data_IF_219176922291
#
_entry.id   IF_219176922291
#
_cell.length_a   1.000
_cell.length_b   1.000
_cell.length_c   1.000
_cell.angle_alpha   90.00
_cell.angle_beta   90.00
_cell.angle_gamma   90.00
#
_symmetry.space_group_name_H-M   'P 1'
#
loop_
_entity.id
_entity.type
_entity.pdbx_description
1 polymer ?
#
# COMPACT_ATOMS: atom_id res chain seq x y z
N UNK A 1 27.07 1.75 -6.94
CA UNK A 1 28.23 1.89 -6.09
C UNK A 1 28.65 1.47 -4.89
N UNK A 2 29.82 -0.11 -5.27
CA UNK A 2 30.60 -0.56 -4.13
C UNK A 2 30.63 0.10 -2.87
N UNK A 3 30.25 -0.40 -1.54
CA UNK A 3 30.61 0.37 -0.22
C UNK A 3 31.57 -0.16 0.20
N UNK A 4 32.70 0.17 0.42
CA UNK A 4 34.16 0.12 1.03
C UNK A 4 33.80 -0.37 2.02
N UNK A 5 34.12 -1.42 2.63
CA UNK A 5 34.42 -2.01 4.22
C UNK A 5 35.73 -1.99 4.45
N UNK A 6 36.21 -1.78 5.83
CA UNK A 6 37.09 -1.79 6.71
C UNK A 6 37.87 -2.83 7.17
N UNK A 7 36.97 -3.71 7.30
CA UNK A 7 37.41 -4.95 7.89
C UNK A 7 36.34 -6.37 7.01
N UNK A 8 36.97 -7.70 7.08
CA UNK A 8 36.03 -8.61 6.55
C UNK A 8 35.29 -8.78 7.30
N UNK A 9 33.96 -9.30 7.41
CA UNK A 9 33.64 -9.98 8.60
C UNK A 9 33.25 -11.31 8.53
N UNK A 10 33.21 -11.94 9.46
CA UNK A 10 32.65 -13.48 9.21
C UNK A 10 30.82 -13.65 8.99
N UNK A 11 30.85 -14.81 8.23
CA UNK A 11 28.80 -15.18 8.36
C UNK A 11 28.40 -15.15 9.42
N UNK A 12 28.21 -14.02 10.51
CA UNK A 12 27.33 -13.44 11.53
C UNK A 12 27.45 -12.19 12.36
N UNK A 13 25.95 -11.75 11.23
CA UNK A 13 25.66 -9.90 11.01
C UNK A 13 25.53 -9.98 12.71
N UNK A 14 24.97 -10.26 13.81
CA UNK A 14 24.95 -10.18 14.66
C UNK A 14 26.54 -9.80 15.29
N UNK A 15 27.23 -10.88 15.56
CA UNK A 15 28.51 -10.28 15.99
C UNK A 15 29.38 -9.69 14.96
N UNK A 16 28.90 -8.80 13.83
CA UNK A 16 29.91 -7.78 13.21
C UNK A 16 29.45 -6.44 14.13
N UNK A 17 27.97 -6.56 14.07
CA UNK A 17 27.80 -5.17 14.90
C UNK A 17 27.87 -4.87 16.37
N UNK A 18 27.81 -6.55 17.03
CA UNK A 18 29.03 -6.18 18.34
C UNK A 18 30.18 -5.85 18.13
N UNK A 19 30.97 -6.08 17.04
CA UNK A 19 32.19 -6.13 17.10
C UNK A 19 32.86 -4.28 16.68
N UNK A 20 31.79 -3.44 16.02
CA UNK A 20 31.98 -2.10 15.35
C UNK A 20 31.38 -1.72 16.72
N UNK A 21 30.31 -1.57 17.52
CA UNK A 21 29.79 -0.85 18.56
C UNK A 21 31.23 -1.20 19.74
N UNK A 22 31.45 -2.25 19.87
CA UNK A 22 32.84 -2.16 21.19
C UNK A 22 34.06 -1.46 20.44
N UNK A 23 33.97 -1.41 19.56
CA UNK A 23 35.17 -0.15 18.82
C UNK A 23 34.52 0.91 19.17
N UNK A 24 33.74 1.24 18.50
CA UNK A 24 33.21 2.52 18.76
C UNK A 24 33.17 3.11 20.30
N UNK A 25 33.19 2.25 21.57
CA UNK A 25 33.06 2.94 22.65
C UNK A 25 34.61 2.83 23.20
N UNK A 26 35.52 2.14 22.42
CA UNK A 26 36.87 1.91 22.31
C UNK A 26 37.61 3.68 22.10
N UNK A 27 37.02 3.69 21.33
CA UNK A 27 36.82 5.12 20.47
C UNK A 27 36.47 5.98 21.04
N UNK A 28 36.20 6.18 22.05
CA UNK A 28 34.97 7.08 22.98
C UNK A 28 34.02 7.93 21.92
N UNK A 29 33.83 7.55 20.56
CA UNK A 29 32.46 7.64 20.17
C UNK A 29 31.31 7.50 20.67
N UNK A 30 30.96 6.07 21.48
CA UNK A 30 29.78 5.90 22.12
C UNK A 30 30.06 5.64 23.68
N UNK A 31 28.91 6.28 24.70
CA UNK A 31 28.87 5.57 25.94
C UNK A 31 28.60 3.84 26.12
N UNK A 32 28.83 3.12 26.82
CA UNK A 32 28.66 1.60 26.79
C UNK A 32 27.46 1.30 26.93
N UNK A 33 26.28 2.12 28.01
CA UNK A 33 25.29 2.35 28.03
C UNK A 33 24.42 2.50 26.47
N UNK A 34 24.57 3.81 25.72
CA UNK A 34 24.61 3.11 24.16
C UNK A 34 24.58 2.28 23.15
N UNK A 35 25.80 1.95 23.81
CA UNK A 35 26.28 0.33 22.93
C UNK A 35 25.74 -0.30 23.09
N UNK A 36 24.91 -0.76 24.36
CA UNK A 36 24.22 -1.95 24.53
C UNK A 36 22.76 -1.64 24.05
N UNK A 37 21.99 -0.88 24.17
CA UNK A 37 20.98 -0.41 22.98
C UNK A 37 20.52 -0.68 22.08
N UNK A 38 22.07 -0.23 21.14
CA UNK A 38 22.44 -0.10 20.08
C UNK A 38 22.64 -1.98 19.81
N UNK A 39 23.30 -3.03 20.53
CA UNK A 39 23.44 -4.47 20.38
C UNK A 39 22.61 -4.88 20.40
N UNK A 40 21.47 -4.59 21.32
CA UNK A 40 20.25 -5.33 21.41
C UNK A 40 19.46 -5.36 20.23
N UNK A 41 19.14 -3.83 19.68
CA UNK A 41 18.64 -3.34 18.51
C UNK A 41 18.62 -4.08 17.27
N UNK A 42 20.47 -3.84 17.27
CA UNK A 42 21.05 -4.20 16.15
C UNK A 42 20.82 -5.88 15.89
N UNK A 43 21.24 -7.30 16.69
CA UNK A 43 20.54 -8.40 17.07
C UNK A 43 19.09 -8.62 16.38
N UNK A 44 18.04 -7.29 17.04
CA UNK A 44 16.78 -7.43 15.81
C UNK A 44 16.74 -7.29 14.24
N UNK A 45 17.49 -6.43 14.17
CA UNK A 45 17.79 -6.27 12.59
C UNK A 45 18.33 -7.45 11.77
N UNK A 46 19.13 -8.00 12.88
CA UNK A 46 20.00 -9.53 12.20
C UNK A 46 19.36 -10.46 11.72
N UNK A 47 18.35 -10.65 13.35
CA UNK A 47 17.50 -12.10 12.81
C UNK A 47 16.69 -11.42 11.59
N UNK A 48 16.51 -10.62 11.40
CA UNK A 48 15.20 -9.87 10.21
C UNK A 48 16.17 -9.70 8.61
N UNK A 49 17.45 -9.81 8.86
CA UNK A 49 18.38 -9.54 7.73
C UNK A 49 18.17 -11.02 7.27
N UNK A 50 18.66 -12.15 8.51
CA UNK A 50 18.60 -13.67 7.98
C UNK A 50 17.11 -14.07 7.36
N UNK A 51 16.42 -14.09 8.41
CA UNK A 51 15.28 -14.87 7.97
C UNK A 51 14.17 -14.52 7.10
N UNK A 52 14.58 -13.27 6.39
CA UNK A 52 13.76 -12.63 5.71
C UNK A 52 14.42 -12.36 4.22
N UNK A 53 15.68 -12.33 4.41
CA UNK A 53 16.57 -11.76 3.44
C UNK A 53 17.48 -12.81 2.96
N UNK A 54 17.81 -13.61 3.89
CA UNK A 54 19.27 -14.52 3.67
C UNK A 54 20.35 -13.75 3.40
N UNK A 55 20.39 -12.80 4.50
CA UNK A 55 21.63 -11.51 4.65
C UNK A 55 21.98 -11.48 6.14
N UNK A 56 22.94 -12.36 6.21
CA UNK A 56 24.17 -12.77 7.20
C UNK A 56 25.59 -12.21 7.30
N UNK A 57 26.22 -11.26 6.39
CA UNK A 57 27.26 -10.82 6.38
C UNK A 57 26.67 -9.16 6.48
N UNK A 58 27.63 -8.62 6.76
CA UNK A 58 27.65 -6.77 6.94
C UNK A 58 27.72 -6.18 5.51
N UNK A 59 28.34 -6.76 4.55
CA UNK A 59 29.06 -6.34 3.25
C UNK A 59 27.59 -6.05 2.76
N UNK A 60 26.68 -7.36 2.79
CA UNK A 60 25.55 -7.19 1.88
C UNK A 60 24.45 -6.69 2.04
N UNK A 61 23.67 -5.99 3.45
CA UNK A 61 23.49 -4.42 4.40
C UNK A 61 23.74 -3.52 3.32
N UNK A 62 22.39 -2.87 2.50
CA UNK A 62 22.17 -2.18 1.62
C UNK A 62 21.17 -1.43 2.28
N UNK A 63 20.79 -0.23 1.30
CA UNK A 63 19.31 0.70 1.66
C UNK A 63 18.63 0.08 1.27
N UNK A 64 18.03 -1.07 0.16
CA UNK A 64 17.09 -1.86 -0.27
C UNK A 64 16.37 -2.24 1.34
N UNK A 65 17.33 -3.07 1.93
CA UNK A 65 17.43 -4.50 3.01
C UNK A 65 16.60 -3.13 4.16
N UNK A 66 17.55 -2.05 4.65
CA UNK A 66 16.90 -0.96 5.64
C UNK A 66 15.74 -0.45 5.50
N UNK A 67 15.20 -0.11 4.13
CA UNK A 67 13.75 0.79 3.73
C UNK A 67 13.28 -0.67 4.15
N UNK A 68 12.76 -2.18 3.23
CA UNK A 68 12.03 -2.94 3.89
C UNK A 68 11.86 -3.06 5.36
N UNK A 69 13.07 -3.54 6.11
CA UNK A 69 13.47 -3.47 7.88
C UNK A 69 12.37 -2.72 8.22
N UNK A 70 12.42 -1.72 7.95
CA UNK A 70 11.30 0.16 8.12
C UNK A 70 10.19 -0.27 7.61
N UNK A 71 9.53 -1.00 6.61
CA UNK A 71 8.12 -1.25 6.36
C UNK A 71 7.72 -2.59 7.01
N UNK A 72 8.50 -3.59 7.57
CA UNK A 72 8.09 -4.52 8.79
C UNK A 72 7.80 -3.96 9.83
N UNK A 73 8.55 -3.01 10.58
CA UNK A 73 8.84 -2.06 11.89
C UNK A 73 7.15 -1.56 11.96
N UNK A 74 6.64 -0.95 10.80
CA UNK A 74 5.63 -0.30 10.27
C UNK A 74 4.40 -1.02 10.79
N UNK A 75 5.12 -2.32 9.81
CA UNK A 75 3.86 -2.84 9.48
C UNK A 75 3.56 -3.64 11.31
N UNK A 76 4.25 -4.56 11.73
CA UNK A 76 4.96 -4.49 13.68
C UNK A 76 3.50 -3.62 14.11
N UNK A 77 4.19 -2.31 13.35
CA UNK A 77 3.30 -1.10 14.61
C UNK A 77 1.82 -0.80 14.47
N UNK A 78 1.43 -1.37 13.03
CA UNK A 78 0.01 -1.13 12.59
C UNK A 78 -0.25 -2.34 13.27
N UNK A 79 0.00 -3.31 12.98
CA UNK A 79 -0.51 -4.66 13.89
C UNK A 79 -0.57 -4.61 15.41
N UNK A 80 0.24 -3.55 16.10
CA UNK A 80 0.08 -3.51 17.75
C UNK A 80 1.33 -4.59 18.24
N UNK A 81 1.80 -4.77 17.52
CA UNK A 81 3.21 -5.73 18.43
C UNK A 81 4.33 -5.04 18.56
N UNK A 82 4.12 -3.68 17.64
CA UNK A 82 5.49 -2.81 18.46
C UNK A 82 4.48 -1.54 18.64
N UNK A 83 5.39 -0.75 19.68
CA UNK A 83 5.09 0.70 19.74
C UNK A 83 5.29 1.38 19.10
N UNK A 84 5.28 2.03 18.41
CA UNK A 84 5.88 3.28 17.00
C UNK A 84 6.63 4.22 17.39
N UNK A 85 6.97 4.36 18.82
CA UNK A 85 8.27 5.12 18.94
C UNK A 85 9.60 4.37 19.57
N UNK A 86 9.34 2.94 19.20
CA UNK A 86 10.43 1.97 19.50
C UNK A 86 10.85 1.79 17.62
N UNK A 87 10.21 2.51 16.57
CA UNK A 87 10.65 2.44 15.02
C UNK A 87 12.07 3.22 14.97
N UNK A 88 11.62 4.05 15.12
CA UNK A 88 12.44 5.45 15.67
C UNK A 88 13.80 4.83 15.85
N UNK A 89 14.28 4.31 16.95
CA UNK A 89 15.57 3.79 17.65
C UNK A 89 15.89 2.66 16.61
N UNK A 90 15.16 1.54 16.29
CA UNK A 90 15.39 0.65 15.83
C UNK A 90 16.17 0.52 14.42
N UNK A 91 15.73 1.86 13.61
CA UNK A 91 15.98 2.18 12.67
C UNK A 91 17.58 3.08 12.72
N UNK A 92 17.43 3.94 13.70
CA UNK A 92 18.88 4.76 14.06
C UNK A 92 19.93 3.55 14.13
N UNK A 93 19.63 2.58 14.98
CA UNK A 93 20.59 1.49 15.24
C UNK A 93 21.53 1.15 14.05
N UNK A 94 20.39 0.87 12.53
CA UNK A 94 21.06 0.60 11.77
C UNK A 94 22.34 1.19 11.17
N UNK A 95 21.29 2.91 10.83
CA UNK A 95 22.56 3.97 10.19
C UNK A 95 23.55 3.93 11.62
N UNK A 96 23.45 3.73 12.71
CA UNK A 96 25.48 4.15 13.87
C UNK A 96 26.05 2.61 13.11
N UNK A 97 25.12 1.88 13.22
CA UNK A 97 26.42 1.09 13.06
C UNK A 97 26.71 0.57 11.88
N UNK A 98 25.90 0.86 10.51
CA UNK A 98 26.66 0.71 9.10
C UNK A 98 27.87 2.14 9.23
N UNK A 99 27.23 3.18 10.05
CA UNK A 99 28.04 4.80 10.08
C UNK A 99 29.33 4.26 10.37
N UNK A 100 29.56 3.57 11.56
CA UNK A 100 30.63 3.09 12.10
C UNK A 100 31.52 2.40 10.88
N UNK A 101 30.85 1.19 10.73
CA UNK A 101 31.10 0.20 9.76
C UNK A 101 31.81 0.54 8.68
N UNK A 102 31.20 1.86 7.83
CA UNK A 102 31.95 2.63 6.74
C UNK A 102 32.62 3.62 6.93
N UNK A 103 33.21 4.00 8.32
CA UNK A 103 33.37 5.25 8.66
C UNK A 103 33.21 6.59 8.37
N UNK A 104 31.65 6.44 8.10
CA UNK A 104 30.94 7.81 7.99
C UNK A 104 30.71 7.91 6.25
N UNK A 105 31.27 6.74 5.44
CA UNK A 105 30.58 6.92 3.64
C UNK A 105 29.08 6.55 4.02
N UNK A 106 28.71 5.65 4.64
CA UNK A 106 27.22 5.56 4.78
C UNK A 106 26.16 6.78 4.33
N UNK A 107 25.76 7.18 3.32
CA UNK A 107 24.43 7.96 3.44
C UNK A 107 23.42 7.92 3.44
N UNK A 108 22.84 8.60 4.50
CA UNK A 108 21.34 8.79 4.88
C UNK A 108 21.21 8.92 6.15
N UNK A 109 19.85 9.26 6.72
CA UNK A 109 19.11 8.93 8.06
C UNK A 109 17.82 8.37 7.95
N UNK A 110 18.02 7.92 9.01
CA UNK A 110 16.53 6.87 9.81
C UNK A 110 15.77 7.52 9.34
N UNK A 111 15.36 8.94 9.87
CA UNK A 111 14.15 9.78 9.86
C UNK A 111 13.67 10.30 8.11
N UNK A 112 14.52 9.61 7.06
CA UNK A 112 14.37 9.63 6.06
C UNK A 112 13.49 8.58 5.64
N UNK A 113 13.83 7.69 6.25
CA UNK A 113 12.72 5.86 5.48
C UNK A 113 11.25 6.45 7.02
N UNK A 114 11.89 7.00 8.04
CA UNK A 114 10.32 7.15 8.73
C UNK A 114 9.89 8.20 8.11
N UNK A 115 10.09 9.40 7.40
CA UNK A 115 9.49 10.10 6.82
C UNK A 115 8.61 9.54 5.74
N UNK A 116 8.75 8.76 4.87
CA UNK A 116 8.40 8.06 3.80
C UNK A 116 7.20 6.95 4.24
N UNK A 117 7.71 6.13 5.35
CA UNK A 117 6.93 4.60 5.61
C UNK A 117 6.17 5.12 6.38
N UNK A 118 5.77 6.71 7.22
CA UNK A 118 4.68 6.69 8.06
C UNK A 118 3.34 6.68 7.88
N UNK A 119 2.75 6.44 8.55
CA UNK A 119 1.43 6.37 8.46
C UNK A 119 0.22 7.42 7.84
N UNK A 120 -0.27 7.52 7.16
CA UNK A 120 -1.28 8.71 6.24
C UNK A 120 -1.67 9.43 7.72
N UNK A 121 -1.19 10.46 7.96
CA UNK A 121 -2.00 11.54 8.80
C UNK A 121 -3.53 11.59 8.40
N UNK A 122 -4.48 10.87 7.43
CA UNK A 122 -6.19 10.20 7.59
C UNK A 122 -6.14 9.42 7.13
N UNK A 123 -7.16 9.24 7.92
CA UNK A 123 -7.73 7.85 7.75
C UNK A 123 -9.72 8.31 7.36
N UNK A 124 -9.98 7.69 6.27
CA UNK A 124 -11.43 8.21 6.15
C UNK A 124 -12.38 8.01 7.00
N UNK A 125 -13.22 9.28 7.53
CA UNK A 125 -14.50 9.80 8.36
C UNK A 125 -15.27 10.14 7.88
N UNK A 126 -15.73 9.72 6.87
CA UNK A 126 -17.27 9.24 6.24
C UNK A 126 -17.01 8.35 5.59
N UNK A 127 -18.44 7.75 5.38
CA UNK A 127 -18.87 6.85 4.94
C UNK A 127 -18.85 6.76 3.59
N UNK A 128 -18.44 5.75 2.55
CA UNK A 128 -18.35 5.99 0.61
C UNK A 128 -19.63 6.02 0.24
N UNK A 129 -20.19 7.07 -0.44
CA UNK A 129 -21.42 7.62 -0.47
C UNK A 129 -22.23 6.39 -1.87
N UNK A 130 -20.94 6.32 -2.90
CA UNK A 130 -21.29 5.27 -3.63
C UNK A 130 -21.23 3.98 -3.10
N UNK A 131 -21.45 3.56 -1.70
CA UNK A 131 -22.21 2.32 -1.54
C UNK A 131 -23.68 2.21 -1.83
N UNK A 132 -24.71 3.06 -1.69
CA UNK A 132 -25.29 2.68 -2.22
C UNK A 132 -25.62 2.82 -3.55
N UNK A 133 -25.78 1.15 -4.09
CA UNK A 133 -25.64 0.87 -5.28
C UNK A 133 -27.00 1.57 -6.26
N UNK A 134 -28.21 1.86 -6.18
CA UNK A 134 -28.89 2.17 -6.55
C UNK A 134 -28.97 3.26 -6.95
N UNK A 135 -28.60 4.28 -5.74
CA UNK A 135 -28.06 5.25 -6.43
C UNK A 135 -27.28 5.73 -7.25
N UNK A 136 -25.88 5.16 -7.11
CA UNK A 136 -24.70 4.99 -8.37
C UNK A 136 -25.22 4.29 -9.59
N UNK A 137 -26.31 3.69 -9.97
CA UNK A 137 -26.34 3.30 -10.75
C UNK A 137 -27.64 4.13 -11.63
N UNK A 138 -28.41 4.91 -10.74
CA UNK A 138 -28.91 5.70 -11.70
C UNK A 138 -28.07 6.87 -11.80
N UNK A 139 -27.06 7.69 -11.24
CA UNK A 139 -25.98 8.04 -11.94
C UNK A 139 -25.24 7.65 -13.23
N UNK A 140 -25.13 6.09 -13.49
CA UNK A 140 -24.27 5.78 -13.94
C UNK A 140 -25.25 5.44 -15.37
N UNK A 141 -26.64 5.57 -15.51
CA UNK A 141 -27.65 6.24 -15.90
C UNK A 141 -27.78 7.24 -16.81
N UNK A 142 -27.53 8.41 -15.83
CA UNK A 142 -27.75 9.53 -16.70
C UNK A 142 -26.35 9.97 -17.38
N UNK A 143 -25.32 9.61 -16.81
CA UNK A 143 -23.78 9.62 -17.17
C UNK A 143 -23.70 9.08 -18.51
N UNK A 144 -24.55 7.58 -18.92
CA UNK A 144 -24.39 6.89 -20.23
C UNK A 144 -25.40 7.99 -21.31
N UNK A 145 -26.95 8.32 -20.96
CA UNK A 145 -27.79 8.95 -21.63
C UNK A 145 -27.04 10.77 -21.86
N UNK A 146 -26.31 11.23 -21.31
CA UNK A 146 -25.31 12.94 -21.32
C UNK A 146 -24.43 13.22 -21.42
N UNK A 147 -23.66 12.11 -21.69
CA UNK A 147 -22.49 12.05 -21.93
C UNK A 147 -21.58 10.52 -22.62
N UNK A 148 -21.43 9.73 -22.59
CA UNK A 148 -20.96 8.09 -22.99
C UNK A 148 -21.04 7.04 -22.11
N UNK A 149 -21.32 5.66 -22.80
CA UNK A 149 -21.74 4.72 -22.24
C UNK A 149 -19.68 3.97 -21.63
N UNK A 150 -19.28 4.41 -22.37
CA UNK A 150 -17.31 4.31 -22.12
C UNK A 150 -17.20 5.08 -20.66
N UNK A 151 -17.78 6.44 -20.16
CA UNK A 151 -17.41 6.85 -19.22
C UNK A 151 -17.87 6.13 -17.93
N UNK A 152 -19.35 6.12 -18.37
CA UNK A 152 -20.15 5.49 -17.27
C UNK A 152 -19.56 3.71 -16.92
N UNK A 153 -18.61 3.21 -18.18
CA UNK A 153 -17.98 1.68 -17.37
C UNK A 153 -16.81 1.78 -17.10
N UNK A 154 -16.12 3.01 -17.05
CA UNK A 154 -14.84 3.43 -16.74
C UNK A 154 -15.22 3.70 -14.99
N UNK A 155 -16.16 4.44 -14.90
CA UNK A 155 -16.20 4.49 -13.13
C UNK A 155 -17.09 3.42 -12.39
N UNK A 156 -17.74 2.24 -13.35
CA UNK A 156 -18.17 1.35 -13.08
C UNK A 156 -16.99 0.53 -12.65
N UNK A 157 -15.89 0.52 -13.24
CA UNK A 157 -15.14 -0.70 -12.72
C UNK A 157 -14.21 -0.17 -12.09
N UNK A 158 -13.99 1.20 -11.44
CA UNK A 158 -13.70 1.89 -10.33
C UNK A 158 -14.75 1.84 -9.13
N UNK A 159 -16.05 1.17 -9.54
CA UNK A 159 -16.89 1.33 -7.93
C UNK A 159 -16.85 -0.50 -7.65
N UNK A 160 -16.87 -1.09 -8.97
CA UNK A 160 -17.17 -2.89 -9.08
C UNK A 160 -15.90 -3.62 -8.87
N UNK A 161 -15.05 -2.92 -9.11
CA UNK A 161 -13.38 -4.27 -9.68
C UNK A 161 -12.29 -2.80 -8.99
N UNK A 162 -12.72 -1.93 -8.25
CA UNK A 162 -11.28 -1.51 -7.16
C UNK A 162 -10.68 -0.75 -7.74
N UNK A 163 -10.62 -1.06 -9.07
CA UNK A 163 -9.03 -0.36 -9.71
C UNK A 163 -8.76 1.57 -9.70
N UNK A 164 -7.99 1.70 -10.41
CA UNK A 164 -7.89 3.16 -10.00
C UNK A 164 -8.59 3.58 -11.51
N UNK A 165 -8.99 4.47 -11.72
CA UNK A 165 -9.47 5.36 -12.93
C UNK A 165 -8.31 5.29 -14.25
N UNK A 166 -7.07 5.27 -14.19
CA UNK A 166 -5.63 4.88 -14.57
C UNK A 166 -5.90 3.72 -14.86
N UNK A 167 -6.03 2.79 -14.04
CA UNK A 167 -5.97 1.50 -14.32
C UNK A 167 -6.93 0.53 -15.46
N UNK A 168 -8.29 1.31 -15.39
CA UNK A 168 -9.44 0.84 -16.04
C UNK A 168 -9.07 1.64 -17.17
N UNK A 169 -7.99 2.68 -17.20
CA UNK A 169 -7.98 3.26 -18.73
C UNK A 169 -7.07 2.27 -19.79
N UNK A 170 -6.13 1.90 -19.10
CA UNK A 170 -5.01 1.38 -19.79
C UNK A 170 -4.95 0.09 -19.52
N UNK A 171 -5.69 -0.45 -18.66
CA UNK A 171 -5.78 -2.53 -18.30
C UNK A 171 -6.59 -2.95 -19.91
N UNK A 172 -5.77 -4.41 -19.95
CA UNK A 172 -6.30 -4.97 -21.54
C UNK A 172 -7.63 -5.91 -20.78
N UNK A 173 -8.78 -5.30 -21.06
CA UNK A 173 -9.97 -5.40 -20.85
C UNK A 173 -11.00 -6.69 -21.74
N UNK A 174 -10.18 -7.67 -22.80
CA UNK A 174 -10.34 -8.13 -23.81
C UNK A 174 -9.65 -9.58 -22.53
N UNK A 175 -8.45 -10.07 -22.38
CA UNK A 175 -7.87 -10.75 -21.20
C UNK A 175 -8.36 -10.52 -20.11
N UNK A 176 -8.79 -9.37 -19.66
CA UNK A 176 -9.70 -9.39 -18.40
C UNK A 176 -11.00 -9.89 -18.15
N UNK A 177 -11.80 -9.88 -19.37
CA UNK A 177 -12.84 -10.17 -19.59
C UNK A 177 -13.20 -12.17 -19.58
N UNK A 178 -12.18 -12.80 -20.55
CA UNK A 178 -11.76 -13.48 -21.16
C UNK A 178 -11.13 -14.75 -19.31
N UNK A 179 -10.38 -14.09 -18.88
CA UNK A 179 -9.78 -14.46 -17.40
C UNK A 179 -11.00 -14.64 -16.45
N UNK A 180 -11.76 -13.61 -16.10
CA UNK A 180 -12.70 -13.63 -15.20
C UNK A 180 -13.99 -14.47 -15.70
N UNK A 181 -14.17 -14.81 -16.85
CA UNK A 181 -15.35 -15.76 -17.56
C UNK A 181 -15.02 -17.49 -17.18
N UNK A 182 -13.24 -17.96 -17.55
CA UNK A 182 -12.74 -19.10 -16.66
C UNK A 182 -12.62 -19.02 -15.57
N UNK A 183 -11.88 -17.98 -15.23
CA UNK A 183 -10.81 -18.48 -13.74
C UNK A 183 -11.60 -17.09 -12.25
N UNK A 184 -12.97 -16.43 -12.76
CA UNK A 184 -13.38 -15.89 -11.75
C UNK A 184 -12.11 -14.46 -11.15
N UNK A 185 -11.50 -14.62 -11.68
CA UNK A 185 -10.14 -13.99 -11.46
C UNK A 185 -9.72 -12.98 -13.00
N UNK A 186 -8.91 -11.46 -12.79
CA UNK A 186 -8.00 -11.24 -13.93
C UNK A 186 -7.32 -10.40 -13.37
N UNK A 187 -5.98 -10.20 -13.70
CA UNK A 187 -4.49 -9.50 -13.85
C UNK A 187 -4.37 -8.45 -13.93
N UNK A 188 -4.31 -7.34 -12.90
CA UNK A 188 -4.12 -5.82 -13.21
C UNK A 188 -2.96 -5.85 -12.71
N UNK A 189 -2.05 -4.89 -14.39
CA UNK A 189 -0.36 -4.87 -14.09
C UNK A 189 -0.28 -3.54 -13.72
N UNK A 190 0.52 -3.32 -12.30
CA UNK A 190 1.25 -1.87 -12.44
C UNK A 190 1.91 -1.44 -13.79
N UNK A 191 2.52 -0.07 -13.61
CA UNK A 191 2.58 0.73 -14.71
C UNK A 191 4.31 0.35 -14.93
N UNK A 192 4.99 -0.58 -14.28
CA UNK A 192 6.21 -1.12 -14.16
C UNK A 192 5.91 -2.24 -14.86
N UNK A 193 5.04 -3.08 -14.86
CA UNK A 193 4.67 -4.53 -15.63
C UNK A 193 5.31 -5.46 -15.17
N UNK A 194 6.05 -5.71 -13.97
CA UNK A 194 6.86 -6.53 -13.49
C UNK A 194 6.32 -7.03 -12.09
N UNK A 195 5.21 -6.54 -11.69
CA UNK A 195 4.24 -6.65 -10.73
C UNK A 195 3.10 -6.46 -11.31
N UNK A 196 2.29 -7.58 -10.70
CA UNK A 196 0.83 -7.52 -11.10
C UNK A 196 -0.14 -7.64 -9.57
N UNK A 197 -1.40 -7.94 -9.52
CA UNK A 197 -2.13 -7.92 -8.34
C UNK A 197 -3.72 -8.58 -9.44
N UNK A 198 -4.27 -10.12 -8.63
CA UNK A 198 -5.39 -10.42 -9.44
C UNK A 198 -6.63 -9.88 -8.20
N UNK A 199 -7.47 -9.68 -9.34
CA UNK A 199 -8.77 -8.92 -8.76
C UNK A 199 -9.80 -10.24 -8.86
N UNK A 200 -10.33 -10.50 -7.48
CA UNK A 200 -11.33 -11.52 -7.54
C UNK A 200 -12.50 -11.11 -7.67
N UNK A 201 -13.46 -11.78 -8.97
CA UNK A 201 -14.88 -11.77 -9.81
C UNK A 201 -15.71 -12.78 -8.62
N UNK A 202 -16.93 -12.01 -7.91
CA UNK A 202 -17.59 -12.26 -6.95
C UNK A 202 -19.30 -12.30 -7.67
N UNK A 203 -19.50 -11.56 -8.17
CA UNK A 203 -20.82 -10.83 -8.59
C UNK A 203 -20.24 -10.71 -10.53
N UNK A 204 -21.70 -11.21 -10.73
CA UNK A 204 -22.10 -11.51 -12.47
C UNK A 204 -21.87 -9.97 -13.19
N UNK A 205 -22.06 -8.56 -12.29
CA UNK A 205 -22.02 -7.38 -12.53
C UNK A 205 -20.79 -7.28 -13.00
N UNK A 206 -19.90 -8.07 -12.64
CA UNK A 206 -18.32 -7.56 -12.42
C UNK A 206 -17.80 -8.10 -14.15
N UNK A 207 -18.27 -9.22 -14.33
CA UNK A 207 -18.12 -9.52 -15.95
C UNK A 207 -18.69 -8.80 -16.65
N UNK A 208 -19.93 -8.42 -17.08
CA UNK A 208 -21.04 -7.44 -17.47
C UNK A 208 -19.89 -6.20 -17.56
N UNK A 209 -19.59 -5.47 -16.71
CA UNK A 209 -18.54 -4.72 -17.05
C UNK A 209 -17.36 -4.68 -17.43
N UNK A 210 -16.95 -6.01 -17.55
CA UNK A 210 -15.33 -6.13 -18.50
C UNK A 210 -15.78 -6.40 -19.87
N UNK A 211 -16.85 -6.95 -19.72
CA UNK A 211 -17.54 -7.41 -21.11
C UNK A 211 -17.54 -5.97 -21.98
N UNK A 212 -18.32 -4.85 -21.55
CA UNK A 212 -18.54 -3.80 -21.88
C UNK A 212 -17.13 -3.05 -21.74
N UNK A 213 -16.04 -2.83 -21.33
CA UNK A 213 -15.21 -2.59 -21.46
C UNK A 213 -13.88 -2.91 -22.67
N UNK A 214 -14.24 -4.36 -22.64
CA UNK A 214 -13.44 -5.21 -24.12
C UNK A 214 -13.99 -4.83 -25.04
N UNK A 215 -15.40 -4.32 -25.44
CA UNK A 215 -15.97 -4.27 -26.68
C UNK A 215 -15.74 -2.32 -26.64
N UNK A 216 -15.59 -1.64 -25.90
CA UNK A 216 -14.98 -0.41 -26.33
C UNK A 216 -13.72 0.08 -26.70
N UNK A 217 -12.79 -1.22 -26.12
CA UNK A 217 -11.35 -1.86 -26.72
C UNK A 217 -11.25 -1.85 -28.01
N UNK A 218 -12.48 -3.03 -28.36
CA UNK A 218 -12.43 -3.28 -30.50
C UNK A 218 -12.95 -1.67 -30.75
N UNK A 219 -13.45 -1.25 -30.65
CA UNK A 219 -14.14 -0.10 -31.16
C UNK A 219 -13.15 0.74 -31.48
N UNK A 220 -11.93 1.15 -30.63
CA UNK A 220 -10.70 2.13 -30.17
C UNK A 220 -10.05 1.60 -31.53
N UNK A 221 -9.25 0.20 -31.71
CA UNK A 221 -9.04 -0.42 -32.53
C UNK A 221 -7.35 -0.21 -32.30
N UNK A 222 -6.75 0.36 -32.93
CA UNK A 222 -4.89 0.09 -32.97
C UNK A 222 -4.43 1.44 -32.11
N UNK A 223 -5.76 2.45 -32.03
CA UNK A 223 -5.44 3.43 -31.03
C UNK A 223 -5.12 2.86 -29.99
N UNK A 224 -4.34 2.75 -29.44
CA UNK A 224 -3.83 2.29 -28.28
C UNK A 224 -3.94 3.31 -27.20
N UNK A 225 -4.45 3.11 -25.38
CA UNK A 225 -4.48 4.22 -24.87
C UNK A 225 -3.14 4.04 -24.16
N UNK A 226 -2.87 5.40 -24.79
CA UNK A 226 -1.18 6.18 -24.67
C UNK A 226 -1.54 7.38 -23.48
N UNK A 227 0.09 7.40 -22.50
CA UNK A 227 -0.20 8.90 -21.46
C UNK A 227 -0.73 10.31 -22.11
N UNK A 228 -0.67 10.51 -23.34
CA UNK A 228 -1.49 11.77 -23.72
C UNK A 228 -2.59 11.68 -24.32
N UNK A 229 -3.41 10.16 -24.78
CA UNK A 229 -4.17 10.38 -24.85
C UNK A 229 -5.04 10.15 -23.30
N UNK A 230 -4.90 9.54 -22.12
CA UNK A 230 -5.44 9.70 -20.92
C UNK A 230 -5.60 10.93 -20.35
N UNK A 231 -4.29 12.31 -20.78
CA UNK A 231 -4.42 13.31 -20.22
C UNK A 231 -5.72 14.11 -20.66
N UNK A 232 -6.05 13.87 -22.35
CA UNK A 232 -6.83 14.32 -23.44
C UNK A 232 -8.30 14.13 -22.53
N UNK A 233 -8.32 12.65 -22.63
CA UNK A 233 -9.47 11.90 -22.32
C UNK A 233 -9.89 12.71 -20.46
N UNK A 234 -8.47 12.71 -19.67
CA UNK A 234 -9.12 13.44 -18.56
C UNK A 234 -9.91 14.83 -18.24
N UNK A 235 -9.27 15.56 -18.74
CA UNK A 235 -9.82 16.90 -19.41
C UNK A 235 -11.06 17.01 -19.87
N UNK A 236 -11.39 16.44 -21.03
CA UNK A 236 -12.29 16.73 -21.64
C UNK A 236 -13.61 15.85 -20.89
N UNK A 237 -13.27 14.80 -20.26
CA UNK A 237 -14.46 13.81 -19.83
C UNK A 237 -14.77 14.13 -18.11
N UNK A 238 -13.71 14.00 -17.26
CA UNK A 238 -14.00 14.12 -15.74
C UNK A 238 -15.21 15.05 -15.47
N UNK A 239 -14.63 16.15 -15.59
CA UNK A 239 -15.16 17.54 -15.29
C UNK A 239 -16.76 17.38 -15.06
N UNK A 240 -17.25 17.04 -16.24
CA UNK A 240 -18.65 17.25 -16.72
C UNK A 240 -19.09 15.83 -15.81
N UNK A 241 -18.44 14.93 -15.49
CA UNK A 241 -19.05 13.17 -15.38
C UNK A 241 -19.26 13.60 -13.38
N UNK A 242 -18.01 14.29 -12.71
CA UNK A 242 -17.81 14.87 -11.75
C UNK A 242 -19.07 15.92 -10.86
N UNK A 243 -19.69 16.60 -11.90
CA UNK A 243 -20.44 17.60 -11.55
C UNK A 243 -22.17 16.82 -11.39
N UNK A 244 -21.98 15.82 -12.45
CA UNK A 244 -22.85 15.16 -12.51
C UNK A 244 -23.26 14.24 -11.53
N UNK A 245 -22.15 13.48 -11.01
CA UNK A 245 -22.26 12.67 -10.08
C UNK A 245 -22.32 12.98 -8.59
N UNK A 246 -21.55 14.73 -8.59
CA UNK A 246 -21.92 15.43 -7.46
C UNK A 246 -23.68 16.20 -7.14
N UNK A 247 -24.59 16.01 -8.25
CA UNK A 247 -25.90 16.41 -8.09
C UNK A 247 -26.01 15.20 -7.95
N UNK A 248 -26.32 14.00 -8.06
CA UNK A 248 -26.89 12.78 -7.51
C UNK A 248 -26.27 12.49 -6.23
N UNK A 249 -25.07 13.80 -5.56
CA UNK A 249 -24.27 13.69 -4.35
C UNK A 249 -23.24 12.60 -3.83
N UNK A 250 -22.65 11.90 -4.78
CA UNK A 250 -21.80 10.79 -5.27
C UNK A 250 -20.25 11.53 -5.51
N UNK A 251 -19.47 11.07 -5.32
CA UNK A 251 -17.81 11.45 -5.84
C UNK A 251 -17.11 10.17 -6.42
N UNK A 252 -16.20 10.40 -7.61
CA UNK A 252 -15.61 9.30 -8.13
C UNK A 252 -14.79 8.59 -7.22
N UNK A 253 -13.81 9.46 -6.08
CA UNK A 253 -13.05 9.21 -4.94
C UNK A 253 -13.83 8.78 -4.18
N UNK A 254 -14.83 8.29 -3.98
CA UNK A 254 -15.54 6.77 -3.03
C UNK A 254 -15.94 5.81 -3.33
N UNK A 255 -15.64 5.81 -5.04
CA UNK A 255 -16.19 4.39 -5.35
C UNK A 255 -15.05 3.25 -5.32
N UNK A 256 -13.81 3.71 -5.29
CA UNK A 256 -12.58 2.70 -4.66
C UNK A 256 -13.00 2.22 -3.04
N UNK A 257 -13.43 3.25 -2.14
CA UNK A 257 -13.58 3.24 -0.88
C UNK A 257 -14.65 2.26 -0.92
N UNK A 258 -16.23 2.14 -1.25
CA UNK A 258 -16.95 1.63 -1.62
C UNK A 258 -16.72 0.10 -2.03
N UNK A 259 -16.03 -0.27 -3.13
CA UNK A 259 -15.45 -1.53 -3.44
C UNK A 259 -14.49 -2.04 -1.77
N UNK A 260 -13.54 -1.10 -0.96
CA UNK A 260 -12.90 -2.02 -0.43
C UNK A 260 -13.48 -1.89 0.90
N UNK A 261 -14.76 -1.50 1.30
CA UNK A 261 -15.63 -1.60 2.20
C UNK A 261 -16.16 -2.95 1.69
N UNK A 262 -16.89 -3.00 0.66
CA UNK A 262 -17.62 -4.60 0.14
C UNK A 262 -16.63 -5.96 0.51
N UNK A 263 -15.30 -5.41 -0.03
CA UNK A 263 -14.24 -6.66 -0.28
C UNK A 263 -13.93 -6.82 0.97
N UNK A 264 -13.93 -5.85 2.29
CA UNK A 264 -13.60 -6.15 3.57
C UNK A 264 -14.41 -6.67 4.20
N UNK A 265 -15.98 -6.42 3.86
CA UNK A 265 -17.35 -7.51 4.25
C UNK A 265 -16.78 -8.76 3.86
N UNK A 266 -16.76 -9.28 2.82
CA UNK A 266 -16.94 -10.46 1.94
C UNK A 266 -15.61 -11.62 3.13
N UNK A 267 -14.44 -10.79 2.95
CA UNK A 267 -13.31 -11.42 3.67
C UNK A 267 -13.55 -11.80 5.29
N UNK A 268 -13.69 -10.22 6.04
CA UNK A 268 -14.11 -10.32 7.50
C UNK A 268 -15.32 -11.03 7.78
N UNK A 269 -16.51 -11.08 6.94
CA UNK A 269 -18.03 -11.10 7.81
C UNK A 269 -18.38 -9.93 8.48
N UNK A 270 -17.72 -9.03 8.67
CA UNK A 270 -17.84 -7.68 9.36
C UNK A 270 -17.96 -6.87 8.83
N UNK A 271 -18.65 -5.52 8.67
CA UNK A 271 -18.44 -4.38 8.29
C UNK A 271 -17.20 -3.40 8.46
N UNK A 272 -16.51 -2.54 7.74
CA UNK A 272 -15.78 -1.91 7.78
C UNK A 272 -15.98 -1.12 8.71
N UNK A 273 -14.65 -0.49 9.74
CA UNK A 273 -14.44 0.69 11.10
C UNK A 273 -15.49 1.63 10.04
N UNK A 274 -15.18 2.21 9.18
CA UNK A 274 -16.09 3.17 8.38
C UNK A 274 -17.46 3.27 8.46
N UNK A 275 -17.78 1.97 8.21
CA UNK A 275 -19.30 1.71 8.66
C UNK A 275 -19.58 1.75 10.02
N UNK A 276 -18.84 1.67 11.06
CA UNK A 276 -19.31 1.71 12.73
C UNK A 276 -18.54 -0.43 13.20
N UNK A 277 -18.47 -0.76 11.88
CA UNK A 277 -18.40 -2.49 12.18
C UNK A 277 -16.69 -2.96 12.80
N UNK A 278 -16.86 -3.82 13.61
CA UNK A 278 -15.93 -4.22 14.72
C UNK A 278 -15.54 -6.18 14.31
N UNK A 279 -14.13 -6.26 13.42
CA UNK A 279 -13.89 -7.20 13.23
C UNK A 279 -13.13 -7.86 14.46
N UNK A 280 -12.88 -8.98 14.57
CA UNK A 280 -11.69 -9.37 15.96
C UNK A 280 -10.65 -8.72 14.79
N UNK A 281 -8.99 -8.94 15.59
CA UNK A 281 -7.96 -8.23 15.29
C UNK A 281 -7.43 -8.86 14.25
N UNK A 282 -7.66 -10.08 14.30
CA UNK A 282 -6.91 -11.13 13.54
C UNK A 282 -7.60 -10.63 11.73
N UNK A 283 -8.78 -11.22 11.96
CA UNK A 283 -9.76 -10.89 11.03
C UNK A 283 -9.89 -9.38 10.16
N UNK A 284 -9.40 -8.33 11.14
CA UNK A 284 -9.26 -6.89 11.05
C UNK A 284 -7.70 -7.19 9.79
N UNK A 285 -7.09 -7.35 10.29
CA UNK A 285 -5.60 -7.56 9.69
C UNK A 285 -5.60 -8.17 8.66
N UNK A 286 -6.78 -9.62 8.45
CA UNK A 286 -6.61 -10.24 7.07
C UNK A 286 -7.12 -9.57 6.42
N UNK A 287 -8.38 -9.05 6.61
CA UNK A 287 -9.08 -8.57 5.36
C UNK A 287 -8.33 -7.28 4.90
N UNK A 288 -8.01 -6.62 5.94
CA UNK A 288 -7.27 -5.15 5.26
C UNK A 288 -5.66 -5.65 4.52
N UNK A 289 -4.97 -6.84 4.58
CA UNK A 289 -4.19 -7.37 4.25
C UNK A 289 -4.85 -7.22 2.43
N UNK A 290 -5.69 -8.15 2.30
CA UNK A 290 -6.50 -8.71 0.79
C UNK A 290 -7.18 -6.94 0.18
N UNK A 291 -7.59 -6.05 0.66
CA UNK A 291 -7.97 -5.04 0.57
C UNK A 291 -6.67 -4.51 0.05
N UNK A 292 -5.73 -4.68 0.72
CA UNK A 292 -4.17 -3.81 0.01
C UNK A 292 -3.71 -3.91 -0.83
N UNK A 293 -3.93 -5.50 -1.18
CA UNK A 293 -3.05 -6.31 -2.13
C UNK A 293 -4.26 -6.16 -3.41
N UNK A 294 -5.61 -6.03 -3.49
CA UNK A 294 -6.26 -5.80 -4.38
C UNK A 294 -6.69 -4.63 -4.58
N UNK A 295 -6.53 -3.60 -4.03
CA UNK A 295 -6.53 -1.81 -4.47
C UNK A 295 -4.89 -1.52 -5.12
N UNK A 296 -4.31 -1.95 -5.31
CA UNK A 296 -2.91 -1.73 -5.53
C UNK A 296 -1.64 -2.16 -4.71
N UNK A 297 -1.61 -3.35 -3.83
CA UNK A 297 -0.31 -3.72 -3.53
C UNK A 297 -0.18 -2.26 -2.39
N UNK A 298 -1.10 -2.07 -1.91
CA UNK A 298 -0.72 -0.75 -0.89
C UNK A 298 -0.28 -1.31 0.59
N UNK A 299 0.70 -0.86 0.92
CA UNK A 299 1.01 -1.03 2.68
C UNK A 299 -0.48 -0.99 3.67
N UNK A 300 -0.48 -1.98 4.26
CA UNK A 300 -1.66 -2.83 5.11
C UNK A 300 -2.29 -0.92 5.83
N UNK A 301 -1.83 -0.21 6.35
CA UNK A 301 -2.58 0.72 6.96
C UNK A 301 -2.58 2.18 6.03
N UNK A 302 -2.49 2.09 4.33
CA UNK A 302 -3.11 2.50 3.79
C UNK A 302 -4.49 2.16 3.37
N UNK A 303 -4.59 1.70 3.90
CA UNK A 303 -6.85 0.75 4.02
C UNK A 303 -7.30 1.99 4.89
N UNK A 304 -7.15 2.45 5.61
CA UNK A 304 -7.52 3.12 6.62
C UNK A 304 -8.04 4.29 5.95
N UNK A 305 -7.63 4.73 4.84
CA UNK A 305 -8.09 5.86 4.06
C UNK A 305 -9.01 5.54 3.18
N UNK A 306 -9.67 3.99 3.17
CA UNK A 306 -10.70 3.41 2.23
C UNK A 306 -11.82 2.62 3.25
N UNK A 307 -11.38 2.15 4.01
CA UNK A 307 -12.19 1.15 5.40
C UNK A 307 -12.33 1.88 6.68
N UNK A 308 -11.73 3.34 6.76
CA UNK A 308 -11.52 3.64 8.27
C UNK A 308 -10.09 3.61 9.02
N UNK A 309 -10.24 4.22 10.08
CA UNK A 309 -8.64 3.70 10.73
C UNK A 309 -9.62 2.72 11.66
N UNK A 310 -8.35 1.93 11.90
CA UNK A 310 -8.33 0.77 13.48
C UNK A 310 -8.55 2.06 14.59
N UNK A 311 -9.76 1.04 15.31
CA UNK A 311 -10.00 1.26 16.89
C UNK A 311 -8.93 1.51 17.51
N UNK A 312 -7.58 0.72 17.26
CA UNK A 312 -6.45 0.50 18.41
C UNK A 312 -5.38 1.79 18.35
N UNK A 313 -5.07 2.44 16.92
CA UNK A 313 -4.61 3.28 16.43
C UNK A 313 -5.38 4.54 17.43
N UNK A 314 -6.25 4.69 17.29
CA UNK A 314 -7.18 6.09 17.60
C UNK A 314 -6.65 6.12 19.13
N UNK A 315 -6.14 5.69 19.62
CA UNK A 315 -5.96 5.62 21.24
C UNK A 315 -4.66 6.25 21.90
N UNK A 316 -3.29 5.80 20.77
CA UNK A 316 -2.16 6.54 20.79
C UNK A 316 -2.10 7.69 20.27
N UNK A 317 -3.25 8.27 19.19
CA UNK A 317 -2.91 9.90 18.92
C UNK A 317 -3.88 10.67 20.00
N UNK A 318 -4.81 9.64 20.65
CA UNK A 318 -5.56 10.42 22.07
C UNK A 318 -4.31 10.43 23.11
N UNK A 319 -3.47 10.02 23.34
CA UNK A 319 -2.65 9.94 24.82
C UNK A 319 -1.83 10.82 23.97
N UNK A 320 -1.20 11.20 23.32
CA UNK A 320 -0.04 11.81 22.93
C UNK A 320 0.03 13.93 22.51
N UNK A 321 -1.44 14.38 22.95
CA UNK A 321 -1.81 15.81 22.87
C UNK A 321 -1.97 15.80 24.68
N UNK A 322 -1.21 15.02 25.56
CA UNK A 322 -1.40 15.69 26.77
C UNK A 322 0.60 16.29 27.12
#
# INVERSE_FOLDING_TARGET
>A
MKQSFHAHFDRDLTKAGSAILREAVRRGLLSQHEAMIHDQQWAQFSAYANESHEVDILEFVNKKLVREYGEELYIQTYQGNLPLQSVSGLLETVYVVMGFATNGHWKGAAANVGSRLGFPSYARITVPRSLDRTKFETAMVDIQALHSEQLATLIRSVRYLGMSLLEAFFFDAEDAHKDAEEENIFYVFSKDKHEHRIINISAPEQILILKKAAAFQKLQGSSHATPAAWCTWKLKNLPAAQELLLSHGLNIDDCRAAYACELYWRLSGHHAPILGGKAPQDEDLEARNHVAYELGNMRIWETDAYVGARANLRKEAAGTNR
#
